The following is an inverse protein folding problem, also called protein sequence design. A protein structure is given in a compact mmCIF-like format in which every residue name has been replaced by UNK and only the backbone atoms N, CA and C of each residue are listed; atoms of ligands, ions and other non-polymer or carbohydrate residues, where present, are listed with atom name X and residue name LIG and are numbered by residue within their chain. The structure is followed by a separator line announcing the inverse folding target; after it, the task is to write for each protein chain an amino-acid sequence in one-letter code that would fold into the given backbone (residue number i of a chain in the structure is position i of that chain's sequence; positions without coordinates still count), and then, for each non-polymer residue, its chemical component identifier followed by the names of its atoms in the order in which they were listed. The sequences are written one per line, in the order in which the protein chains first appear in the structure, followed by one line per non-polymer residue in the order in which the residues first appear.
data_IF_989240696081
#
_entry.id   IF_989240696081
#
_cell.length_a   1.000
_cell.length_b   1.000
_cell.length_c   1.000
_cell.angle_alpha   90.00
_cell.angle_beta   90.00
_cell.angle_gamma   90.00
#
_symmetry.space_group_name_H-M   'P 1'
#
loop_
_entity.id
_entity.type
_entity.pdbx_description
1 polymer ?
#
# COMPACT_ATOMS: atom_id res chain seq x y z
N UNK A 1 -6.97 44.57 -21.69
CA UNK A 1 -7.62 44.17 -20.41
C UNK A 1 -6.36 42.64 -19.42
N UNK A 2 -6.10 44.05 -18.81
CA UNK A 2 -5.60 43.43 -17.01
C UNK A 2 -6.29 42.39 -16.88
N UNK A 3 -5.63 41.17 -16.60
CA UNK A 3 -5.86 40.27 -15.94
C UNK A 3 -6.18 40.50 -14.71
N UNK A 4 -7.13 40.33 -13.61
CA UNK A 4 -6.99 40.42 -12.41
C UNK A 4 -6.00 39.68 -11.65
N UNK A 5 -4.85 39.14 -11.68
CA UNK A 5 -4.37 38.74 -10.33
C UNK A 5 -4.90 38.39 -9.22
N UNK A 6 -6.00 37.74 -8.80
CA UNK A 6 -6.06 37.58 -7.66
C UNK A 6 -4.83 36.41 -6.60
N UNK A 7 -4.70 37.33 -5.86
CA UNK A 7 -3.27 36.91 -4.84
C UNK A 7 -4.30 35.80 -4.07
N UNK A 8 -4.58 34.57 -4.46
CA UNK A 8 -4.70 33.14 -3.72
C UNK A 8 -3.42 32.86 -2.76
N UNK A 9 -3.51 32.95 -1.89
CA UNK A 9 -2.26 32.81 -1.08
C UNK A 9 -2.23 30.62 -0.95
N UNK A 10 -3.43 29.94 -0.78
CA UNK A 10 -3.73 28.60 -0.77
C UNK A 10 -3.09 28.33 -2.05
N UNK A 11 -3.98 28.83 -3.42
CA UNK A 11 -3.08 28.67 -4.39
C UNK A 11 -1.97 28.57 -4.84
N UNK A 12 -0.92 29.21 -4.37
CA UNK A 12 -0.10 29.81 -4.41
C UNK A 12 1.22 28.72 -3.82
N UNK A 13 0.45 27.96 -2.48
CA UNK A 13 1.19 27.34 -1.81
C UNK A 13 1.04 25.55 -2.68
N UNK A 14 -0.24 25.14 -2.84
CA UNK A 14 -0.88 24.41 -3.72
C UNK A 14 0.63 24.24 -4.81
N UNK A 15 0.67 24.99 -5.45
CA UNK A 15 1.00 25.01 -6.68
C UNK A 15 2.70 24.78 -6.39
N UNK A 16 3.27 25.42 -5.26
CA UNK A 16 4.46 25.50 -4.83
C UNK A 16 4.71 24.27 -4.79
N UNK A 17 4.33 23.22 -3.54
CA UNK A 17 3.97 21.77 -3.67
C UNK A 17 3.68 20.64 -4.39
N UNK A 18 3.30 21.29 -5.47
CA UNK A 18 2.97 20.47 -6.87
C UNK A 18 3.88 20.56 -7.88
N UNK A 19 5.35 21.55 -7.00
CA UNK A 19 6.26 21.66 -7.78
C UNK A 19 7.73 21.01 -7.44
N UNK A 20 7.28 20.50 -6.29
CA UNK A 20 8.13 20.04 -5.60
C UNK A 20 8.86 18.59 -6.24
N UNK A 21 10.18 18.33 -6.58
CA UNK A 21 10.57 17.30 -7.22
C UNK A 21 10.55 16.15 -6.59
N UNK A 22 10.80 14.99 -7.24
CA UNK A 22 10.46 13.31 -6.96
C UNK A 22 11.97 12.94 -7.09
N UNK A 23 12.86 12.37 -6.69
CA UNK A 23 14.09 11.06 -6.16
C UNK A 23 13.70 10.27 -7.21
N UNK A 24 14.11 9.90 -8.36
CA UNK A 24 14.37 8.56 -8.49
C UNK A 24 14.40 7.33 -8.00
N UNK A 25 13.38 6.13 -7.96
CA UNK A 25 13.47 4.94 -7.51
C UNK A 25 14.44 3.84 -8.79
N UNK A 26 14.78 3.33 -8.25
CA UNK A 26 15.91 1.87 -8.69
C UNK A 26 15.38 0.32 -8.69
N UNK A 27 15.13 0.22 -9.52
CA UNK A 27 14.74 -1.66 -9.60
C UNK A 27 16.13 -2.29 -9.20
N UNK A 28 15.48 -3.41 -8.31
CA UNK A 28 16.43 -4.84 -8.03
C UNK A 28 16.49 -5.92 -9.02
N UNK A 29 17.56 -6.26 -9.08
CA UNK A 29 18.95 -6.02 -8.51
C UNK A 29 19.70 -4.99 -8.97
N UNK A 30 19.61 -4.57 -10.14
CA UNK A 30 20.20 -3.29 -10.69
C UNK A 30 19.75 -3.32 -11.76
N UNK A 31 19.54 -1.64 -12.46
CA UNK A 31 18.47 -0.79 -13.70
C UNK A 31 18.49 0.54 -13.13
N UNK A 32 18.49 1.22 -14.53
CA UNK A 32 17.75 2.53 -14.62
C UNK A 32 16.99 2.83 -13.98
N UNK A 33 16.48 3.98 -13.24
CA UNK A 33 15.02 4.33 -13.32
C UNK A 33 13.66 4.42 -14.08
N UNK A 34 12.60 3.68 -14.09
CA UNK A 34 11.58 3.86 -14.79
C UNK A 34 11.82 5.04 -15.49
N UNK A 35 11.47 4.97 -17.34
CA UNK A 35 11.50 5.66 -17.96
C UNK A 35 10.58 6.69 -17.72
N UNK A 36 9.05 6.40 -17.65
CA UNK A 36 7.94 7.38 -16.79
C UNK A 36 7.74 7.72 -15.35
N UNK A 37 8.82 7.97 -14.64
CA UNK A 37 9.13 8.07 -13.40
C UNK A 37 8.67 9.42 -13.10
N UNK A 38 7.88 9.63 -12.30
CA UNK A 38 7.48 11.03 -12.45
C UNK A 38 8.82 11.96 -11.70
N UNK A 39 9.03 13.36 -12.31
CA UNK A 39 10.00 13.97 -11.82
C UNK A 39 9.47 15.45 -10.19
N UNK A 40 8.44 15.34 -10.63
CA UNK A 40 7.59 16.05 -9.83
C UNK A 40 6.30 15.59 -9.12
N UNK A 41 5.62 16.26 -7.87
CA UNK A 41 4.29 15.89 -7.52
C UNK A 41 3.59 15.84 -8.37
N UNK A 42 3.10 17.21 -9.48
CA UNK A 42 2.85 17.48 -10.49
C UNK A 42 2.32 16.78 -11.66
N UNK A 43 3.69 16.40 -11.72
CA UNK A 43 3.72 15.02 -12.87
C UNK A 43 3.07 13.22 -12.67
N UNK A 44 3.51 13.69 -10.75
CA UNK A 44 2.81 11.95 -10.76
C UNK A 44 1.31 12.18 -10.56
N UNK A 45 0.66 13.17 -10.50
CA UNK A 45 -0.90 13.53 -10.27
C UNK A 45 -1.49 13.27 -11.50
N UNK A 46 -0.51 13.64 -13.30
CA UNK A 46 -1.37 13.60 -14.17
C UNK A 46 -0.81 12.02 -15.07
N UNK A 47 -0.25 11.30 -13.92
CA UNK A 47 0.13 10.28 -14.24
C UNK A 47 -1.38 9.03 -15.14
N UNK A 48 -1.64 8.38 -16.68
CA UNK A 48 -2.27 7.78 -16.92
C UNK A 48 -2.53 6.32 -15.95
N UNK A 49 -3.20 5.87 -16.48
CA UNK A 49 -3.41 4.19 -15.96
C UNK A 49 -2.36 3.45 -16.73
N UNK A 50 -2.00 3.67 -17.58
CA UNK A 50 -0.75 2.54 -18.45
C UNK A 50 0.52 2.91 -17.45
N UNK A 51 0.52 4.17 -17.30
CA UNK A 51 2.13 4.35 -16.83
C UNK A 51 2.01 4.00 -15.17
N UNK A 52 0.93 4.02 -14.68
CA UNK A 52 0.96 3.69 -13.23
C UNK A 52 1.19 1.95 -13.11
N UNK A 53 0.93 0.93 -14.33
CA UNK A 53 0.30 -0.21 -14.57
C UNK A 53 2.15 -0.52 -14.76
N UNK A 54 2.30 -0.04 -15.43
CA UNK A 54 3.89 -0.15 -16.20
C UNK A 54 4.90 0.15 -15.19
N UNK A 55 4.96 1.05 -13.88
CA UNK A 55 5.27 1.41 -13.27
C UNK A 55 5.24 0.00 -11.86
N UNK A 56 4.38 -0.37 -11.68
CA UNK A 56 3.88 -1.32 -10.56
C UNK A 56 4.46 -2.76 -10.95
N UNK A 57 4.75 -2.98 -12.34
CA UNK A 57 5.15 -4.20 -12.87
C UNK A 57 6.51 -4.01 -13.23
N UNK A 58 7.36 -2.86 -13.08
CA UNK A 58 8.78 -2.88 -13.27
C UNK A 58 9.16 -2.51 -11.81
N UNK A 59 8.47 -2.35 -10.86
CA UNK A 59 8.97 -2.50 -9.28
C UNK A 59 8.83 -3.90 -8.57
N UNK A 60 8.33 -4.57 -9.12
CA UNK A 60 7.82 -6.25 -8.79
C UNK A 60 6.60 -6.12 -7.86
N UNK A 61 5.55 -5.18 -8.21
CA UNK A 61 4.67 -4.55 -7.03
C UNK A 61 3.31 -5.58 -7.21
N UNK A 62 3.33 -5.45 -9.10
CA UNK A 62 2.17 -6.24 -9.42
C UNK A 62 2.27 -7.76 -10.54
N UNK A 63 3.33 -7.97 -10.58
CA UNK A 63 3.90 -9.75 -10.80
C UNK A 63 4.78 -10.40 -9.78
N UNK A 64 4.67 -10.54 -8.74
CA UNK A 64 5.57 -10.85 -7.45
C UNK A 64 6.65 -11.74 -8.26
N UNK A 65 7.58 -11.07 -7.70
CA UNK A 65 8.93 -11.95 -7.62
C UNK A 65 9.93 -11.99 -6.65
N UNK A 66 11.20 -12.81 -6.64
CA UNK A 66 12.05 -12.74 -5.18
C UNK A 66 12.24 -11.32 -5.25
N UNK A 67 12.24 -10.39 -5.72
CA UNK A 67 12.12 -8.75 -5.36
C UNK A 67 11.45 -8.31 -4.36
N UNK A 68 10.13 -8.41 -4.49
CA UNK A 68 9.16 -8.04 -4.56
C UNK A 68 8.99 -7.54 -2.53
N UNK A 69 9.54 -8.36 -2.04
CA UNK A 69 9.19 -7.79 -0.62
C UNK A 69 11.03 -7.57 -0.38
N UNK A 70 11.60 -7.13 -1.53
CA UNK A 70 12.77 -6.34 -1.31
C UNK A 70 12.50 -4.37 -1.03
N UNK A 71 11.87 -4.34 -2.00
CA UNK A 71 11.28 -2.99 -1.89
C UNK A 71 10.60 -2.50 -0.44
N UNK A 72 11.02 -1.27 0.13
CA UNK A 72 11.72 -0.54 0.03
C UNK A 72 13.11 -0.91 0.77
N UNK A 73 14.29 -1.00 0.28
CA UNK A 73 15.22 -0.92 0.93
C UNK A 73 15.94 -0.15 2.48
N UNK A 74 16.33 -0.12 3.23
CA UNK A 74 16.86 0.15 4.25
C UNK A 74 17.68 1.62 3.66
N UNK A 75 17.51 2.54 4.42
CA UNK A 75 18.10 3.39 3.72
C UNK A 75 19.55 3.68 4.24
N UNK A 76 20.40 3.35 3.38
CA UNK A 76 22.32 2.74 4.03
C UNK A 76 22.43 4.34 4.56
N UNK A 77 22.13 5.16 5.56
CA UNK A 77 22.72 6.48 5.73
C UNK A 77 24.18 6.34 6.27
N UNK A 78 25.15 5.28 6.39
CA UNK A 78 26.68 4.88 5.74
C UNK A 78 27.17 5.62 4.87
N UNK A 79 26.66 5.91 3.73
CA UNK A 79 26.91 6.41 2.76
C UNK A 79 27.78 7.68 2.40
N UNK A 80 28.42 7.95 2.13
CA UNK A 80 29.06 8.94 2.96
C UNK A 80 28.61 10.16 1.93
N UNK A 81 27.68 10.39 1.20
CA UNK A 81 27.36 11.66 0.53
C UNK A 81 26.12 12.38 1.93
N UNK A 82 25.44 11.31 3.11
CA UNK A 82 24.30 11.36 3.47
C UNK A 82 25.52 11.30 5.17
N UNK A 83 26.07 10.84 5.06
CA UNK A 83 26.77 11.01 6.64
C UNK A 83 27.25 12.61 6.32
N UNK A 84 26.77 13.25 7.48
CA UNK A 84 27.18 14.48 8.04
C UNK A 84 29.00 14.43 7.44
N UNK A 85 29.29 15.49 7.08
CA UNK A 85 30.95 15.48 7.10
C UNK A 85 31.27 16.20 8.41
N UNK A 86 31.46 14.98 9.39
CA UNK A 86 31.22 15.52 10.70
C UNK A 86 32.70 16.26 10.93
N UNK A 87 32.77 17.44 11.79
CA UNK A 87 34.05 17.78 12.36
C UNK A 87 34.71 17.04 12.51
N UNK A 88 35.75 17.15 11.86
CA UNK A 88 36.94 15.81 12.68
C UNK A 88 37.22 16.38 13.99
N UNK A 89 36.84 15.34 15.06
CA UNK A 89 37.51 15.46 16.35
C UNK A 89 37.79 14.17 17.08
N UNK A 90 39.11 13.64 17.06
CA UNK A 90 39.54 12.61 17.40
C UNK A 90 39.31 11.79 18.79
N UNK A 91 38.90 10.46 18.61
CA UNK A 91 39.67 9.69 19.62
C UNK A 91 38.77 8.61 19.83
N UNK A 92 39.01 7.48 19.70
CA UNK A 92 39.02 6.13 20.29
C UNK A 92 37.98 4.88 19.71
N UNK A 93 38.51 4.03 19.65
CA UNK A 93 37.98 2.83 19.54
C UNK A 93 36.98 2.41 20.34
N UNK A 94 35.96 1.78 20.23
CA UNK A 94 35.41 0.71 20.55
C UNK A 94 34.00 -0.35 20.15
N UNK A 95 34.48 -1.74 19.73
CA UNK A 95 33.49 -2.44 19.80
C UNK A 95 31.77 -3.24 19.34
N UNK A 96 32.12 -3.83 18.74
CA UNK A 96 30.39 -4.74 18.72
C UNK A 96 29.75 -4.63 20.05
N UNK A 97 28.41 -4.12 19.78
CA UNK A 97 27.31 -4.75 20.74
C UNK A 97 26.53 -4.56 19.77
N UNK A 98 25.51 -6.22 19.62
CA UNK A 98 24.11 -6.07 19.37
C UNK A 98 22.79 -6.01 20.51
N UNK A 99 22.64 -4.58 19.64
CA UNK A 99 20.83 -3.91 20.22
C UNK A 99 20.17 -3.36 19.30
N UNK A 100 19.08 -4.35 19.08
CA UNK A 100 18.26 -4.40 18.67
C UNK A 100 16.66 -3.47 19.63
N UNK A 101 17.09 -2.25 19.62
CA UNK A 101 16.42 -1.20 20.35
C UNK A 101 15.16 -1.51 19.72
N UNK A 102 13.88 -2.24 19.76
CA UNK A 102 12.64 -2.28 19.62
C UNK A 102 11.94 -0.46 20.59
N UNK A 103 11.73 -0.09 19.61
CA UNK A 103 11.13 1.24 19.64
C UNK A 103 9.21 1.12 20.50
N UNK A 104 9.18 0.31 21.76
CA UNK A 104 7.74 0.64 22.24
C UNK A 104 7.72 2.07 22.87
N UNK A 105 7.35 2.76 22.14
CA UNK A 105 6.95 4.40 22.18
C UNK A 105 5.56 3.78 22.86
N UNK A 106 5.89 3.94 24.34
CA UNK A 106 4.81 3.97 25.37
C UNK A 106 3.60 5.35 24.35
N UNK A 107 2.18 4.55 24.46
CA UNK A 107 1.08 5.39 23.95
C UNK A 107 0.85 6.86 25.21
N UNK A 108 0.72 7.89 24.76
CA UNK A 108 0.07 8.61 25.79
C UNK A 108 -1.27 8.45 26.34
N UNK A 109 -1.89 8.78 27.83
CA UNK A 109 -2.98 8.75 28.16
C UNK A 109 -4.42 8.99 27.18
N UNK A 110 -3.90 9.84 26.44
CA UNK A 110 -5.01 10.19 25.48
C UNK A 110 -5.20 9.39 24.26
N UNK A 111 -3.66 8.76 23.79
CA UNK A 111 -3.52 8.03 22.43
C UNK A 111 -4.26 6.51 22.48
N UNK A 112 -4.47 6.43 24.38
CA UNK A 112 -4.80 4.83 25.15
C UNK A 112 -6.34 4.67 25.00
N UNK A 113 -7.32 6.27 25.55
CA UNK A 113 -8.39 6.17 25.34
C UNK A 113 -8.87 6.01 23.87
N UNK A 114 -8.43 6.87 23.44
CA UNK A 114 -8.79 6.65 21.60
C UNK A 114 -8.83 5.41 21.29
N UNK A 115 -7.69 4.55 21.18
CA UNK A 115 -7.84 3.37 20.71
C UNK A 115 -8.46 2.18 21.60
N UNK A 116 -9.08 2.56 22.74
CA UNK A 116 -10.10 1.67 23.24
C UNK A 116 -11.92 2.12 22.89
N UNK A 117 -11.81 3.32 22.86
CA UNK A 117 -12.72 4.27 21.79
C UNK A 117 -13.08 3.44 21.05
N UNK A 118 -12.29 3.36 19.55
CA UNK A 118 -11.93 2.24 18.70
C UNK A 118 -12.33 1.34 18.46
N UNK A 119 -11.97 0.31 19.18
CA UNK A 119 -11.84 -1.15 19.42
C UNK A 119 -13.30 -1.37 19.62
N UNK A 120 -13.71 -0.72 21.06
CA UNK A 120 -15.24 -0.72 21.08
C UNK A 120 -15.74 -0.88 20.21
N UNK A 121 -16.15 0.77 19.32
CA UNK A 121 -17.21 1.04 18.18
C UNK A 121 -16.63 0.00 16.98
N UNK A 122 -15.04 -0.44 16.90
CA UNK A 122 -15.41 -1.67 15.82
C UNK A 122 -16.22 -3.35 16.44
N UNK A 123 -16.05 -3.70 17.81
CA UNK A 123 -16.82 -4.49 18.30
C UNK A 123 -18.18 -4.40 18.35
N UNK A 124 -18.59 -2.88 18.33
CA UNK A 124 -20.01 -2.28 18.16
C UNK A 124 -20.58 -2.65 17.06
N UNK A 125 -20.27 -2.50 15.42
CA UNK A 125 -20.26 -2.61 14.16
C UNK A 125 -20.38 -4.58 13.89
N UNK A 126 -19.26 -4.87 14.70
CA UNK A 126 -19.19 -6.53 14.54
C UNK A 126 -20.38 -7.45 15.02
N UNK A 127 -21.17 -6.45 16.30
CA UNK A 127 -22.32 -7.06 16.87
C UNK A 127 -23.71 -6.80 16.26
N UNK A 128 -23.83 -5.77 15.50
CA UNK A 128 -24.92 -5.48 14.49
C UNK A 128 -24.82 -5.21 13.07
N UNK A 129 -25.48 -6.47 12.48
CA UNK A 129 -24.79 -6.62 11.19
C UNK A 129 -26.31 -5.87 10.16
N UNK A 130 -27.34 -5.19 11.10
CA UNK A 130 -28.69 -5.13 10.76
C UNK A 130 -28.58 -3.46 11.00
N UNK A 131 -27.96 -2.88 9.60
CA UNK A 131 -28.49 -1.67 9.28
C UNK A 131 -26.88 -1.05 7.84
N UNK A 132 -27.65 -1.80 6.77
CA UNK A 132 -26.44 -1.41 5.42
C UNK A 132 -27.26 -1.82 4.47
N UNK A 133 -28.25 -0.76 3.83
CA UNK A 133 -28.99 -1.39 2.87
C UNK A 133 -27.75 -1.70 1.43
N UNK A 134 -28.49 -3.14 1.20
CA UNK A 134 -27.55 -3.87 0.31
C UNK A 134 -27.22 -3.23 -1.39
N UNK A 135 -26.09 -2.82 -1.60
CA UNK A 135 -25.39 -2.61 -3.10
C UNK A 135 -25.80 -3.67 -4.25
N UNK A 136 -25.97 -3.70 -5.47
CA UNK A 136 -26.29 -4.61 -5.99
C UNK A 136 -25.25 -5.61 -6.39
N UNK A 137 -25.97 -6.91 -5.96
CA UNK A 137 -25.37 -8.44 -6.00
C UNK A 137 -24.51 -8.11 -7.91
N UNK A 138 -23.46 -8.18 -8.26
CA UNK A 138 -22.91 -9.10 -9.75
C UNK A 138 -21.45 -8.81 -9.08
N UNK A 139 -20.90 -10.23 -8.52
CA UNK A 139 -19.27 -10.53 -8.65
C UNK A 139 -19.14 -11.73 -8.78
N UNK A 140 -19.38 -12.32 -10.36
CA UNK A 140 -19.24 -13.46 -10.62
C UNK A 140 -17.89 -14.52 -10.48
N UNK A 141 -18.03 -15.20 -10.07
CA UNK A 141 -16.92 -16.41 -9.87
C UNK A 141 -15.76 -16.38 -11.14
N UNK A 142 -14.75 -16.73 -10.64
CA UNK A 142 -13.85 -16.40 -11.84
C UNK A 142 -12.56 -15.73 -11.02
N UNK A 143 -11.14 -15.81 -11.45
CA UNK A 143 -10.11 -15.35 -11.12
C UNK A 143 -10.28 -13.61 -12.44
N UNK A 144 -11.29 -12.38 -11.95
CA UNK A 144 -11.19 -11.67 -12.55
C UNK A 144 -10.28 -10.55 -11.63
N UNK A 145 -9.46 -9.95 -11.86
CA UNK A 145 -8.93 -8.50 -11.13
C UNK A 145 -10.23 -7.88 -10.59
N UNK A 146 -9.69 -7.56 -9.22
CA UNK A 146 -10.70 -7.06 -8.60
C UNK A 146 -11.38 -5.63 -9.08
N UNK A 147 -9.91 -4.80 -9.82
CA UNK A 147 -10.34 -3.36 -10.21
C UNK A 147 -11.12 -3.48 -11.67
N UNK A 148 -11.56 -4.91 -12.40
CA UNK A 148 -12.40 -4.49 -13.96
C UNK A 148 -13.91 -3.93 -13.41
N UNK A 149 -14.72 -4.28 -12.22
CA UNK A 149 -15.79 -3.78 -12.04
C UNK A 149 -16.18 -2.28 -11.88
N UNK A 150 -14.59 -1.88 -11.77
CA UNK A 150 -14.89 -0.08 -11.00
C UNK A 150 -15.00 0.55 -12.26
N UNK A 151 -15.36 1.96 -12.20
CA UNK A 151 -15.25 3.02 -13.19
C UNK A 151 -13.39 3.39 -13.24
N UNK A 152 -13.07 3.86 -14.43
CA UNK A 152 -11.67 4.06 -14.69
C UNK A 152 -11.07 5.29 -13.79
N UNK A 153 -12.03 6.68 -13.56
CA UNK A 153 -11.58 7.69 -12.32
C UNK A 153 -11.30 6.67 -10.68
N UNK A 154 -12.33 5.59 -10.72
CA UNK A 154 -11.86 5.10 -9.34
C UNK A 154 -10.60 4.14 -9.60
N UNK A 155 -10.71 3.66 -10.43
CA UNK A 155 -9.65 2.52 -10.18
C UNK A 155 -8.30 3.29 -10.40
N UNK A 156 -8.10 4.53 -11.40
CA UNK A 156 -6.43 4.82 -11.38
C UNK A 156 -6.25 5.60 -10.31
N UNK A 157 -7.46 6.22 -9.00
CA UNK A 157 -7.51 7.13 -7.97
C UNK A 157 -6.51 5.87 -7.20
N UNK A 158 -6.85 4.73 -7.14
CA UNK A 158 -7.17 3.64 -6.31
C UNK A 158 -5.67 3.47 -6.64
N UNK A 159 -4.94 2.96 -7.92
CA UNK A 159 -3.77 2.68 -8.57
C UNK A 159 -2.77 3.73 -8.19
N UNK A 160 -3.09 4.86 -8.12
CA UNK A 160 -2.00 6.36 -7.49
C UNK A 160 -2.03 6.32 -6.53
N UNK A 161 -2.50 6.08 -5.51
CA UNK A 161 -2.39 6.18 -3.72
C UNK A 161 -1.59 4.46 -4.06
N UNK A 162 -1.84 3.53 -4.25
CA UNK A 162 -0.86 2.47 -3.93
C UNK A 162 0.33 2.49 -4.80
N UNK A 163 0.70 3.61 -5.76
CA UNK A 163 1.97 3.59 -5.87
C UNK A 163 2.21 5.13 -5.87
N UNK A 164 1.87 6.17 -4.92
CA UNK A 164 1.95 7.13 -4.54
C UNK A 164 2.70 6.30 -2.63
N UNK A 165 2.01 5.86 -2.61
CA UNK A 165 2.58 4.84 -1.04
C UNK A 165 3.87 4.05 -1.26
N UNK A 166 4.11 3.32 -2.26
CA UNK A 166 5.17 2.95 -2.98
C UNK A 166 6.26 3.64 -3.04
N UNK A 167 6.08 4.91 -3.53
CA UNK A 167 7.32 5.84 -3.60
C UNK A 167 7.29 6.69 -2.15
N UNK A 168 6.81 6.93 -1.27
CA UNK A 168 6.76 7.30 0.14
C UNK A 168 6.21 8.67 0.22
N UNK A 169 4.60 8.90 -0.57
CA UNK A 169 4.22 10.17 -0.51
C UNK A 169 3.37 9.99 0.50
N UNK A 170 3.22 11.27 1.18
CA UNK A 170 2.40 11.00 2.72
C UNK A 170 0.81 11.18 2.33
N UNK A 171 -0.36 10.98 3.03
CA UNK A 171 -1.43 10.69 2.65
C UNK A 171 -2.05 10.17 1.56
N UNK A 172 -1.13 9.01 0.71
CA UNK A 172 -1.66 8.22 0.04
C UNK A 172 -2.08 6.96 0.29
N UNK A 173 -2.66 6.67 1.88
CA UNK A 173 -2.63 5.43 1.94
C UNK A 173 -4.37 5.05 1.29
N UNK A 174 -3.99 3.78 0.89
CA UNK A 174 -5.60 3.09 0.04
C UNK A 174 -6.30 2.87 1.55
N UNK A 175 -7.94 3.64 0.92
CA UNK A 175 -8.67 3.46 2.12
C UNK A 175 -9.00 1.93 2.94
N UNK A 176 -9.37 2.20 3.57
CA UNK A 176 -9.45 0.92 4.48
C UNK A 176 -10.53 -0.12 4.16
N UNK A 177 -11.71 0.36 3.06
CA UNK A 177 -12.65 0.06 2.30
C UNK A 177 -12.27 -0.75 1.25
N UNK A 178 -10.95 -0.37 0.71
CA UNK A 178 -10.45 -1.07 -0.68
C UNK A 178 -9.63 -2.37 -0.12
N UNK A 179 -9.15 -2.10 0.98
CA UNK A 179 -8.61 -3.33 1.87
C UNK A 179 -9.15 -4.30 2.09
N UNK A 180 -10.40 -3.88 3.05
CA UNK A 180 -11.21 -5.09 3.67
C UNK A 180 -11.41 -5.47 2.39
N UNK A 181 -12.20 -5.00 1.12
CA UNK A 181 -12.51 -6.06 -0.09
C UNK A 181 -11.36 -6.38 -0.63
N UNK A 182 -10.42 -6.90 -0.35
CA UNK A 182 -9.47 -7.47 -0.57
C UNK A 182 -8.97 -8.41 -0.25
N UNK A 183 -9.15 -8.36 1.44
CA UNK A 183 -8.95 -9.15 2.65
C UNK A 183 -10.35 -10.11 2.09
N UNK A 184 -11.42 -9.87 2.30
CA UNK A 184 -12.77 -10.56 2.43
C UNK A 184 -12.57 -11.95 0.86
N UNK A 185 -12.29 -10.87 -0.02
CA UNK A 185 -12.13 -11.95 -1.08
C UNK A 185 -11.25 -12.86 -1.51
N UNK A 186 -10.53 -12.51 -0.18
CA UNK A 186 -9.14 -13.64 -0.14
C UNK A 186 -9.48 -14.67 0.92
N UNK A 187 -10.15 -14.25 1.77
CA UNK A 187 -10.83 -15.25 2.90
C UNK A 187 -12.20 -15.98 1.91
N UNK A 188 -13.01 -15.57 1.21
CA UNK A 188 -14.21 -15.99 0.45
C UNK A 188 -13.40 -17.24 -0.81
N UNK A 189 -11.90 -17.22 -0.69
CA UNK A 189 -12.02 -18.23 -2.51
C UNK A 189 -11.10 -19.20 -1.16
N UNK A 190 -10.55 -18.80 0.24
CA UNK A 190 -10.31 -19.62 1.02
C UNK A 190 -10.95 -20.91 1.42
N UNK A 191 -12.47 -20.04 1.99
CA UNK A 191 -13.16 -20.96 1.98
C UNK A 191 -13.87 -21.99 1.08
N UNK A 192 -14.15 -21.56 0.11
CA UNK A 192 -14.40 -21.91 -1.03
C UNK A 192 -13.57 -23.16 -1.63
N UNK A 193 -12.10 -23.53 -0.96
CA UNK A 193 -11.29 -24.02 -1.56
C UNK A 193 -11.45 -25.27 -0.64
N UNK A 194 -11.55 -24.55 0.63
CA UNK A 194 -11.94 -25.95 1.99
C UNK A 194 -12.81 -26.73 1.99
N UNK A 195 -14.27 -25.97 1.27
CA UNK A 195 -15.00 -26.79 1.27
C UNK A 195 -15.11 -27.56 -0.10
N UNK A 196 -14.30 -27.45 -1.12
CA UNK A 196 -14.06 -28.51 -2.16
C UNK A 196 -13.18 -29.32 -1.82
N UNK A 197 -12.25 -29.43 -0.90
CA UNK A 197 -11.59 -30.21 0.28
C UNK A 197 -11.97 -31.19 1.01
N UNK A 198 -13.45 -30.55 1.32
CA UNK A 198 -13.94 -31.34 2.01
C UNK A 198 -15.32 -32.17 1.90
N UNK A 199 -15.91 -31.65 0.38
CA UNK A 199 -16.78 -32.66 -0.38
C UNK A 199 -15.97 -34.01 -1.45
N UNK A 200 -14.25 -33.63 -1.56
CA UNK A 200 -13.38 -34.54 -2.50
C UNK A 200 -12.67 -35.37 -0.96
N UNK A 201 -13.25 -35.11 0.25
CA UNK A 201 -12.74 -36.34 0.99
C UNK A 201 -13.89 -37.50 1.57
N UNK A 202 -15.27 -36.40 1.46
CA UNK A 202 -16.38 -37.36 1.42
C UNK A 202 -16.51 -38.05 0.34
N UNK A 203 -16.65 -38.11 -0.36
CA UNK A 203 -17.09 -38.60 -1.55
C UNK A 203 -15.84 -40.00 -2.03
N UNK A 204 -14.63 -39.35 -1.64
CA UNK A 204 -13.28 -40.83 -1.15
C UNK A 204 -13.99 -41.71 -0.13
N UNK A 205 -14.46 -40.95 0.79
CA UNK A 205 -14.87 -41.80 2.16
C UNK A 205 -15.87 -42.84 1.83
N UNK A 206 -17.05 -41.91 1.58
CA UNK A 206 -18.00 -42.66 0.30
C UNK A 206 -17.72 -43.68 -0.54
N UNK A 207 -17.10 -43.56 -1.44
CA UNK A 207 -16.32 -44.53 -2.40
C UNK A 207 -15.97 -45.96 -1.27
N UNK A 208 -14.84 -45.94 -0.65
CA UNK A 208 -13.98 -46.42 -0.06
C UNK A 208 -15.71 -47.17 0.93
N UNK A 209 -15.80 -46.90 1.36
CA UNK A 209 -17.75 -47.43 2.01
C UNK A 209 -18.40 -48.40 1.24
N UNK A 210 -18.36 -48.33 -0.44
CA UNK A 210 -19.20 -49.13 -1.13
C UNK A 210 -18.26 -50.26 -1.75
N UNK A 211 -16.68 -50.39 -1.64
CA UNK A 211 -16.15 -51.42 -1.38
C UNK A 211 -15.78 -52.47 -0.47
N UNK A 212 -16.83 -52.51 0.72
CA UNK A 212 -16.30 -53.43 1.99
C UNK A 212 -17.94 -53.91 1.50
#
# INVERSE_FOLDING_TARGET
MALLKRKNSLLAQKIATLQLHLAPLVPLPEGPPHPAFPKTIMAFHLMTEDELDSMAHYYHQSTPSQWTNKYPARMNWDKEFLARPDLKDHSTQTTTTEEAHNHNRRLSEAEASFLADLMKTVEDLQKNPATLESPPETIATGSKNPYVALSDAHRIRIKRRKVGKFIGLVGMETPVEDIAGRVQASIDRAIERSAQETQRNEEYIMGRKKMV
#
